data_IF_268137889606
#
_entry.id   IF_268137889606
#
_cell.length_a   1.000
_cell.length_b   1.000
_cell.length_c   1.000
_cell.angle_alpha   90.00
_cell.angle_beta   90.00
_cell.angle_gamma   90.00
#
_symmetry.space_group_name_H-M   'P 1'
#
loop_
_entity.id
_entity.type
_entity.pdbx_description
1 polymer ?
#
# COMPACT_ATOMS: atom_id res chain seq x y z
N UNK A 1 -1.09 14.45 7.73
CA UNK A 1 -0.87 13.11 7.00
C UNK A 1 0.07 12.21 7.60
N UNK A 2 0.09 11.29 8.23
CA UNK A 2 1.26 10.39 8.83
C UNK A 2 1.25 9.26 7.63
N UNK A 3 2.36 8.58 7.36
CA UNK A 3 2.17 7.66 6.70
C UNK A 3 2.74 6.40 6.84
N UNK A 4 2.28 5.33 7.37
CA UNK A 4 2.22 3.77 8.10
C UNK A 4 3.52 2.93 7.38
N UNK A 5 4.25 2.67 7.09
CA UNK A 5 5.24 2.12 6.56
C UNK A 5 5.76 1.17 6.94
N UNK A 6 5.91 -0.25 6.51
CA UNK A 6 6.50 -1.63 6.33
C UNK A 6 8.28 -0.81 7.45
N UNK A 7 8.49 -1.50 8.45
CA UNK A 7 9.67 -1.40 8.92
C UNK A 7 10.90 -2.00 8.29
N UNK A 8 10.88 -3.07 7.37
CA UNK A 8 11.62 -3.61 6.95
C UNK A 8 11.61 -3.23 4.87
N UNK A 9 11.07 -3.12 4.59
CA UNK A 9 10.57 -2.94 3.21
C UNK A 9 10.64 -1.27 3.21
N UNK A 10 10.06 -0.70 3.42
CA UNK A 10 9.69 0.79 3.60
C UNK A 10 8.76 0.84 2.79
N UNK A 11 8.13 0.36 2.39
CA UNK A 11 6.95 0.24 1.54
C UNK A 11 5.61 1.20 2.21
N UNK A 12 4.83 1.64 1.41
CA UNK A 12 3.78 2.45 2.24
C UNK A 12 2.97 1.59 2.14
N UNK A 13 2.49 1.61 3.13
CA UNK A 13 0.77 0.52 3.65
C UNK A 13 -0.74 1.27 3.97
N UNK A 14 -0.45 1.94 4.90
CA UNK A 14 -1.91 2.58 4.63
C UNK A 14 -1.33 4.15 5.38
N UNK A 15 -2.18 5.46 5.44
CA UNK A 15 -1.79 6.41 5.86
C UNK A 15 -3.02 6.84 7.23
N UNK A 16 -2.48 7.90 8.50
CA UNK A 16 -3.64 8.51 9.33
C UNK A 16 -5.22 8.60 9.01
N UNK A 17 -5.20 9.09 8.00
CA UNK A 17 -6.92 9.15 6.92
C UNK A 17 -7.69 8.15 7.15
N UNK A 18 -6.90 7.03 7.42
CA UNK A 18 -8.44 6.04 8.05
C UNK A 18 -8.78 5.51 9.26
N UNK A 19 -9.79 5.25 9.63
CA UNK A 19 -9.72 4.73 10.88
C UNK A 19 -9.09 3.89 11.50
N UNK A 20 -8.06 3.96 12.34
CA UNK A 20 -6.93 3.05 12.96
C UNK A 20 -7.55 2.69 14.48
N UNK A 21 -7.24 1.21 14.21
CA UNK A 21 -7.15 1.25 16.02
C UNK A 21 -6.33 0.16 16.49
N UNK A 22 -5.64 0.21 17.24
CA UNK A 22 -4.47 -0.79 18.25
C UNK A 22 -5.41 -1.68 18.84
N UNK A 23 -5.19 -3.07 18.73
CA UNK A 23 -5.72 -4.21 18.71
C UNK A 23 -4.62 -5.46 19.66
N UNK A 24 -4.70 -6.31 20.01
CA UNK A 24 -3.88 -7.18 21.07
C UNK A 24 -2.35 -6.31 21.84
N UNK A 25 -3.01 -5.32 22.62
CA UNK A 25 -2.15 -4.82 23.21
C UNK A 25 -1.25 -4.14 22.84
N UNK A 26 -1.72 -3.01 21.51
CA UNK A 26 -0.89 -2.52 21.12
C UNK A 26 0.16 -3.23 20.01
N UNK A 27 0.11 -4.32 19.86
CA UNK A 27 1.10 -5.00 18.70
C UNK A 27 0.58 -4.99 17.46
N UNK A 28 -0.74 -4.91 16.93
CA UNK A 28 -1.46 -4.31 15.78
C UNK A 28 -2.14 -3.27 15.47
N UNK A 29 -2.57 -2.81 14.42
CA UNK A 29 -3.05 -1.85 13.73
C UNK A 29 -4.58 -2.28 12.78
N UNK A 30 -5.59 -2.05 13.27
CA UNK A 30 -6.50 -2.74 12.65
C UNK A 30 -7.05 -1.15 11.72
N UNK A 31 -7.18 -1.29 11.00
CA UNK A 31 -7.66 -0.63 9.30
C UNK A 31 -8.79 -0.62 9.19
N UNK A 32 -10.02 0.52 9.39
CA UNK A 32 -11.19 0.78 8.21
C UNK A 32 -11.41 0.90 7.50
N UNK A 33 -11.42 -0.04 6.35
CA UNK A 33 -11.41 0.13 4.71
C UNK A 33 -12.52 0.23 4.31
N UNK A 34 -13.37 0.85 3.33
CA UNK A 34 -14.63 1.03 2.48
C UNK A 34 -14.50 0.21 1.21
N UNK A 35 -16.01 -0.32 0.69
CA UNK A 35 -15.65 -0.83 -0.76
C UNK A 35 -16.32 0.12 -1.56
N UNK A 36 -15.67 0.61 -2.52
CA UNK A 36 -15.58 1.65 -3.64
C UNK A 36 -15.20 1.06 -4.82
N UNK A 37 -16.13 1.50 -6.04
CA UNK A 37 -16.05 1.45 -7.17
C UNK A 37 -15.37 2.89 -7.85
N UNK A 38 -14.59 1.88 -8.97
CA UNK A 38 -14.15 3.51 -9.58
C UNK A 38 -14.25 2.81 -11.22
N UNK A 39 -14.50 3.74 -11.99
CA UNK A 39 -14.75 3.38 -13.92
C UNK A 39 -13.21 3.87 -13.83
N UNK A 40 -11.93 2.72 -14.49
CA UNK A 40 -11.38 2.75 -14.94
C UNK A 40 -11.52 2.87 -16.34
N UNK A 41 -10.86 3.38 -17.57
CA UNK A 41 -10.77 3.89 -18.76
C UNK A 41 -11.86 4.76 -19.71
N UNK A 42 -12.15 5.70 -18.93
CA UNK A 42 -12.54 7.26 -19.01
C UNK A 42 -12.05 8.02 -19.76
N UNK A 43 -10.89 7.79 -19.70
CA UNK A 43 -10.02 8.96 -20.32
C UNK A 43 -11.04 9.84 -21.18
N UNK A 44 -11.42 10.93 -21.32
CA UNK A 44 -11.42 12.49 -22.46
C UNK A 44 -10.48 11.93 -23.31
N UNK A 45 -11.01 11.37 -24.37
CA UNK A 45 -10.11 11.73 -25.55
C UNK A 45 -9.91 12.81 -26.04
N UNK A 46 -10.38 14.31 -25.42
CA UNK A 46 -9.98 15.12 -25.13
C UNK A 46 -8.63 16.02 -24.61
N UNK A 47 -8.71 15.14 -24.23
CA UNK A 47 -6.95 14.90 -22.72
C UNK A 47 -5.91 14.66 -23.49
N UNK A 48 -6.35 13.15 -24.40
CA UNK A 48 -5.25 13.02 -25.19
C UNK A 48 -4.59 14.03 -26.82
N UNK A 49 -3.76 14.90 -25.99
CA UNK A 49 -3.56 16.01 -26.92
C UNK A 49 -3.08 15.62 -28.54
N UNK A 50 -3.98 15.18 -29.67
CA UNK A 50 -3.46 15.80 -31.09
C UNK A 50 -2.11 15.11 -31.11
N UNK A 51 -2.49 14.05 -32.77
CA UNK A 51 -2.04 14.42 -33.16
C UNK A 51 -2.99 14.27 -34.72
N UNK A 52 -3.91 14.73 -35.08
CA UNK A 52 -4.34 15.29 -36.22
C UNK A 52 -3.89 14.85 -37.46
N UNK A 53 -3.61 13.23 -37.66
CA UNK A 53 -3.01 12.93 -39.25
C UNK A 53 -3.15 11.60 -39.31
N UNK A 54 -4.45 10.85 -39.30
CA UNK A 54 -4.67 9.80 -40.43
C UNK A 54 -6.25 9.56 -40.51
N UNK A 55 -6.26 9.58 -41.51
CA UNK A 55 -8.24 8.84 -41.58
C UNK A 55 -7.97 7.56 -41.40
N UNK A 56 -8.78 6.85 -40.55
CA UNK A 56 -9.09 5.70 -40.00
C UNK A 56 -10.34 5.32 -39.15
N UNK A 57 -10.89 4.41 -39.12
CA UNK A 57 -12.18 4.09 -38.75
C UNK A 57 -12.98 4.73 -37.71
N UNK A 58 -13.87 4.68 -37.14
CA UNK A 58 -14.40 5.00 -36.17
C UNK A 58 -14.26 4.31 -34.95
N UNK A 59 -13.11 5.00 -34.08
CA UNK A 59 -12.84 4.39 -32.63
C UNK A 59 -14.11 3.72 -31.82
N UNK A 60 -13.94 2.32 -31.55
CA UNK A 60 -14.41 1.58 -30.94
C UNK A 60 -14.30 2.13 -29.22
N UNK A 61 -15.33 2.36 -29.18
CA UNK A 61 -15.69 2.49 -27.71
C UNK A 61 -14.10 1.86 -27.04
N UNK A 62 -13.91 2.95 -25.98
CA UNK A 62 -13.04 2.01 -25.09
C UNK A 62 -14.17 1.60 -24.09
N UNK A 63 -14.06 0.23 -24.11
CA UNK A 63 -14.79 -0.63 -23.07
C UNK A 63 -14.61 -0.13 -21.29
N UNK A 64 -15.14 0.70 -20.41
CA UNK A 64 -15.28 1.13 -19.38
C UNK A 64 -15.59 0.16 -18.23
N UNK A 65 -13.99 -0.19 -17.61
CA UNK A 65 -13.88 -1.16 -16.50
C UNK A 65 -14.37 -0.53 -15.18
N UNK A 66 -15.36 -0.97 -15.02
CA UNK A 66 -15.61 -0.66 -13.22
C UNK A 66 -14.80 -1.75 -12.34
N UNK A 67 -13.92 -1.21 -11.96
CA UNK A 67 -13.26 -1.98 -10.95
C UNK A 67 -13.66 -1.32 -9.20
N UNK A 68 -14.18 -3.01 -8.61
CA UNK A 68 -14.41 -2.33 -7.23
C UNK A 68 -13.63 -3.27 -6.01
N UNK A 69 -13.59 -2.39 -5.06
CA UNK A 69 -11.86 -3.17 -4.15
C UNK A 69 -12.65 -2.10 -2.90
N UNK A 70 -11.48 -2.94 -2.13
CA UNK A 70 -11.34 -1.41 -0.98
C UNK A 70 -10.47 -0.68 -1.00
N UNK A 71 -10.94 0.76 -0.51
CA UNK A 71 -10.30 1.86 -0.97
C UNK A 71 -8.86 1.97 -0.49
N UNK A 72 -8.29 1.11 0.79
CA UNK A 72 -6.84 1.46 1.54
C UNK A 72 -6.21 0.33 0.44
N UNK A 73 -6.92 -0.54 0.06
CA UNK A 73 -6.15 -1.47 -1.39
C UNK A 73 -5.94 -1.06 -2.53
N UNK A 74 -7.02 -0.26 -2.97
CA UNK A 74 -6.67 0.78 -4.17
C UNK A 74 -5.65 1.66 -4.01
N UNK A 75 -5.62 2.40 -3.48
CA UNK A 75 -5.23 3.73 -2.97
C UNK A 75 -3.87 3.47 -2.53
N UNK A 76 -3.36 2.43 -2.14
CA UNK A 76 -2.14 2.31 -1.92
C UNK A 76 -1.13 1.38 -2.51
N UNK A 77 -1.47 1.07 -2.97
CA UNK A 77 -1.44 -0.33 -4.66
C UNK A 77 -1.30 -1.76 -3.88
N UNK A 78 -2.27 -2.24 -2.73
CA UNK A 78 -1.85 -3.25 -1.93
C UNK A 78 -1.74 -4.63 -2.90
N UNK A 79 -0.74 -6.01 -2.60
CA UNK A 79 -0.86 -6.52 -3.61
C UNK A 79 -1.74 -8.04 -2.49
N UNK A 80 -2.74 -8.69 -2.96
CA UNK A 80 -2.99 -9.67 -2.12
C UNK A 80 -1.91 -11.30 -2.51
N UNK A 81 -1.40 -12.14 -1.70
CA UNK A 81 -0.37 -12.76 -1.75
C UNK A 81 -1.31 -14.05 -0.85
N UNK A 82 -1.12 -15.22 -1.64
CA UNK A 82 -1.05 -16.64 -1.01
C UNK A 82 0.29 -17.42 -0.58
N UNK A 83 -0.23 -17.84 0.66
CA UNK A 83 0.66 -18.69 1.44
C UNK A 83 0.09 -19.72 1.59
N UNK A 84 1.11 -21.45 1.65
CA UNK A 84 0.84 -22.14 2.80
C UNK A 84 0.96 -22.01 4.07
N UNK A 85 0.41 -23.05 4.52
CA UNK A 85 0.18 -23.15 6.27
C UNK A 85 1.76 -22.76 6.84
N UNK A 86 2.74 -23.80 6.06
CA UNK A 86 4.09 -23.64 6.48
C UNK A 86 4.71 -22.65 5.91
N UNK A 87 4.53 -22.26 4.64
CA UNK A 87 5.40 -20.87 4.15
C UNK A 87 4.88 -19.64 5.17
N UNK A 88 3.87 -19.37 5.80
CA UNK A 88 3.06 -18.65 6.75
C UNK A 88 4.00 -18.42 7.89
N UNK A 89 3.97 -19.77 8.49
CA UNK A 89 4.42 -19.77 9.77
C UNK A 89 5.83 -19.37 9.91
N UNK A 90 6.68 -20.12 8.73
CA UNK A 90 7.97 -19.41 8.34
C UNK A 90 8.17 -18.02 8.49
N UNK A 91 7.32 -17.23 7.35
CA UNK A 91 7.15 -15.97 7.25
C UNK A 91 7.26 -14.97 8.16
N UNK A 92 6.46 -15.40 9.07
CA UNK A 92 6.00 -15.08 10.64
C UNK A 92 7.33 -15.02 11.28
N UNK A 93 7.68 -15.80 11.63
CA UNK A 93 8.77 -16.18 12.45
C UNK A 93 10.37 -15.33 11.94
N UNK A 94 10.17 -15.04 10.54
CA UNK A 94 11.41 -14.41 9.92
C UNK A 94 11.18 -12.82 10.05
N UNK A 95 9.63 -12.58 9.95
CA UNK A 95 9.63 -11.25 10.14
C UNK A 95 9.95 -10.59 11.35
N UNK A 96 9.26 -11.20 12.40
CA UNK A 96 9.32 -10.89 13.62
C UNK A 96 10.92 -11.01 14.48
N UNK A 97 11.72 -12.02 13.67
CA UNK A 97 13.14 -11.88 14.28
C UNK A 97 13.96 -10.66 13.51
N UNK A 98 13.44 -10.09 12.14
CA UNK A 98 14.03 -9.44 11.37
C UNK A 98 13.44 -7.55 12.15
N UNK A 99 12.27 -7.76 12.44
CA UNK A 99 11.90 -6.16 13.04
C UNK A 99 12.68 -6.33 14.56
N UNK A 100 12.56 -7.32 15.40
CA UNK A 100 13.22 -7.29 16.53
C UNK A 100 15.07 -6.82 16.12
N UNK A 101 15.39 -7.27 15.45
CA UNK A 101 17.01 -6.94 15.28
C UNK A 101 17.27 -5.57 14.59
N UNK A 102 16.27 -5.15 13.60
CA UNK A 102 16.41 -3.84 13.14
C UNK A 102 15.50 -2.39 14.41
N UNK A 103 14.75 -3.28 15.29
CA UNK A 103 14.07 -1.97 16.46
C UNK A 103 15.34 -1.85 16.92
N UNK A 104 16.59 -3.27 17.81
CA UNK A 104 17.68 -3.07 18.08
C UNK A 104 18.44 -2.14 18.05
N UNK A 105 18.93 -2.19 16.36
CA UNK A 105 20.19 -1.07 15.91
C UNK A 105 19.37 0.26 15.70
N UNK A 106 18.04 0.69 15.31
CA UNK A 106 17.58 1.93 15.42
C UNK A 106 17.82 2.25 17.01
N UNK A 107 17.75 1.64 18.20
CA UNK A 107 17.75 1.92 19.45
C UNK A 107 19.31 2.24 19.55
N UNK A 108 20.51 1.17 19.56
CA UNK A 108 21.90 1.40 19.05
C UNK A 108 22.54 3.02 18.55
N UNK A 109 21.53 3.44 17.41
CA UNK A 109 22.08 4.24 16.30
C UNK A 109 21.45 5.81 17.41
N UNK A 110 20.57 5.48 17.78
CA UNK A 110 19.54 6.76 18.55
C UNK A 110 20.33 6.78 20.12
N UNK A 111 21.03 5.96 20.70
CA UNK A 111 21.55 6.27 22.04
C UNK A 111 23.05 6.59 21.46
N UNK A 112 23.89 6.28 20.26
CA UNK A 112 24.96 6.39 20.54
C UNK A 112 25.08 8.42 19.52
N UNK A 113 23.93 8.65 19.48
CA UNK A 113 23.91 9.80 18.71
C UNK A 113 23.62 11.34 19.89
N UNK A 114 23.61 10.66 21.21
CA UNK A 114 23.82 11.61 22.42
C UNK A 114 25.12 11.95 22.77
N UNK A 115 26.02 12.87 22.31
CA UNK A 115 27.58 13.13 22.42
C UNK A 115 27.62 14.10 23.69
N UNK A 116 26.64 14.15 24.29
CA UNK A 116 27.08 15.15 25.83
C UNK A 116 25.97 14.66 26.98
N UNK A 117 26.63 13.45 27.46
CA UNK A 117 26.59 12.85 28.95
C UNK A 117 28.25 13.63 29.63
#
# INVERSE_FOLDING_TARGET
MIIYRDLISHDEMFSDIYKIREVADGLCLEVEGKMVSRTEGNIDDSLIGGNASADGPEGEGTESTVITGVDIVMNHHLQETSFTKEAYKKLSKNKMHLNSKKKKKEREREGESCPYG
#
